data_IF_872178411815
#
_entry.id   IF_872178411815
#
_cell.length_a   1.000
_cell.length_b   1.000
_cell.length_c   1.000
_cell.angle_alpha   90.00
_cell.angle_beta   90.00
_cell.angle_gamma   90.00
#
_symmetry.space_group_name_H-M   'P 1'
#
loop_
_entity.id
_entity.type
_entity.pdbx_description
1 polymer ?
#
# COMPACT_ATOMS: atom_id res chain seq x y z
N UNK A 1 -10.78 -23.03 8.83
CA UNK A 1 -11.29 -22.39 9.68
C UNK A 1 -9.87 -21.89 10.73
N UNK A 2 -9.81 -20.90 11.31
CA UNK A 2 -8.72 -20.03 11.81
C UNK A 2 -8.28 -21.15 13.11
N UNK A 3 -7.05 -20.78 12.69
CA UNK A 3 -5.99 -21.17 14.03
C UNK A 3 -5.73 -20.37 14.99
N UNK A 4 -6.29 -19.84 16.45
CA UNK A 4 -6.29 -18.95 17.38
C UNK A 4 -5.02 -19.18 18.54
N UNK A 5 -4.09 -19.85 18.66
CA UNK A 5 -3.15 -20.35 19.76
C UNK A 5 -1.90 -19.99 19.77
N UNK A 6 -1.50 -18.48 18.55
CA UNK A 6 -0.32 -17.66 19.45
C UNK A 6 -0.85 -16.46 20.23
N UNK A 7 0.17 -15.57 19.90
CA UNK A 7 -0.29 -14.36 21.18
C UNK A 7 -1.35 -13.46 20.73
N UNK A 8 -1.77 -12.79 21.48
CA UNK A 8 -3.51 -12.30 21.44
C UNK A 8 -2.96 -10.84 22.24
N UNK A 9 -3.85 -9.41 21.85
CA UNK A 9 -3.69 -8.28 22.73
C UNK A 9 -5.18 -8.39 22.85
N UNK A 10 -5.50 -7.85 24.50
CA UNK A 10 -6.84 -6.83 24.42
C UNK A 10 -6.87 -5.99 23.54
N UNK A 11 -8.00 -5.52 23.04
CA UNK A 11 -7.80 -4.04 22.55
C UNK A 11 -9.72 -3.53 22.58
N UNK A 12 -9.36 -2.41 22.93
CA UNK A 12 -10.54 -1.61 23.02
C UNK A 12 -10.98 -0.18 23.05
N UNK A 13 -10.56 0.11 22.32
CA UNK A 13 -10.73 1.34 21.21
C UNK A 13 -9.65 2.04 20.54
N UNK A 14 -9.41 3.46 19.87
CA UNK A 14 -8.53 3.63 19.17
C UNK A 14 -8.32 5.29 20.34
N UNK A 15 -7.82 6.05 20.57
CA UNK A 15 -7.32 7.29 20.95
C UNK A 15 -8.22 8.23 20.13
N UNK A 16 -8.23 9.99 20.31
CA UNK A 16 -8.32 10.76 19.34
C UNK A 16 -7.29 11.15 18.32
N UNK A 17 -6.15 10.39 18.60
CA UNK A 17 -5.03 10.90 17.97
C UNK A 17 -4.95 9.34 16.81
N UNK A 18 -5.52 8.69 16.95
CA UNK A 18 -5.18 7.48 16.04
C UNK A 18 -4.57 6.26 16.80
N UNK A 19 -4.28 6.19 18.13
CA UNK A 19 -3.46 5.26 18.79
C UNK A 19 -3.81 4.45 19.02
N UNK A 20 -3.79 3.06 19.08
CA UNK A 20 -4.49 1.93 19.26
C UNK A 20 -4.51 1.84 20.97
N UNK A 21 -5.82 1.29 21.63
CA UNK A 21 -6.23 1.28 23.34
C UNK A 21 -6.22 -0.09 23.20
N UNK A 22 -4.96 -0.58 23.61
CA UNK A 22 -4.68 -2.38 23.55
C UNK A 22 -3.72 -2.29 24.95
N UNK A 23 -3.21 -3.50 25.39
CA UNK A 23 -2.26 -4.32 25.60
C UNK A 23 -2.27 -5.82 25.82
N UNK A 24 -1.05 -6.35 26.23
CA UNK A 24 -0.55 -8.19 25.80
C UNK A 24 -1.77 -8.47 27.78
N UNK A 25 -2.21 -9.85 27.75
CA UNK A 25 -2.45 -10.90 28.51
C UNK A 25 -1.75 -10.42 30.17
N UNK A 26 -1.99 -10.09 31.20
CA UNK A 26 -1.03 -10.40 32.34
C UNK A 26 -0.71 -11.87 32.06
N UNK A 27 0.80 -12.20 32.61
CA UNK A 27 1.58 -12.90 32.77
C UNK A 27 1.15 -13.63 33.71
N UNK A 28 0.75 -13.32 34.57
CA UNK A 28 0.29 -13.99 36.14
C UNK A 28 -0.82 -14.70 35.76
N UNK A 29 -1.99 -13.91 34.93
CA UNK A 29 -3.61 -14.09 35.24
C UNK A 29 -3.91 -13.81 33.37
N UNK A 30 -3.84 -14.38 32.39
CA UNK A 30 -4.42 -13.81 31.43
C UNK A 30 -5.93 -13.23 31.48
N UNK A 31 -6.68 -13.22 32.22
CA UNK A 31 -7.82 -12.40 32.30
C UNK A 31 -8.02 -10.62 32.53
N UNK A 32 -6.68 -10.44 33.11
CA UNK A 32 -5.66 -8.87 33.11
C UNK A 32 -5.14 -8.40 31.90
N UNK A 33 -5.25 -7.22 31.53
CA UNK A 33 -3.98 -6.50 30.79
C UNK A 33 -2.98 -6.70 31.92
N UNK A 34 -1.76 -6.75 31.41
CA UNK A 34 -0.20 -6.70 31.94
C UNK A 34 -0.37 -5.14 32.12
N UNK A 35 -0.04 -5.70 33.67
CA UNK A 35 0.58 -4.46 34.80
C UNK A 35 1.70 -4.19 35.26
N UNK A 36 2.50 -4.95 34.30
CA UNK A 36 4.22 -5.33 34.37
C UNK A 36 4.72 -5.61 35.59
N UNK A 37 4.07 -6.53 36.57
CA UNK A 37 4.51 -6.66 38.01
C UNK A 37 4.35 -7.81 38.45
N UNK A 38 5.60 -8.54 38.17
CA UNK A 38 5.81 -10.65 38.28
C UNK A 38 4.93 -10.49 39.30
N UNK A 39 3.71 -11.82 39.81
CA UNK A 39 2.90 -12.35 40.57
C UNK A 39 1.51 -11.25 40.85
N UNK A 40 1.22 -10.54 40.12
CA UNK A 40 0.54 -9.40 40.28
C UNK A 40 -0.88 -9.41 38.99
N UNK A 41 -1.54 -9.29 39.10
CA UNK A 41 -3.02 -9.27 38.09
C UNK A 41 -3.59 -8.00 38.40
N UNK A 42 -3.75 -7.27 37.96
CA UNK A 42 -4.69 -5.89 38.50
C UNK A 42 -5.25 -5.02 37.95
N UNK A 43 -5.15 -4.82 36.52
CA UNK A 43 -5.86 -4.06 35.34
C UNK A 43 -6.96 -5.24 34.78
N UNK A 44 -8.03 -5.14 35.13
CA UNK A 44 -9.28 -6.02 33.99
C UNK A 44 -9.08 -5.34 32.75
N UNK A 45 -9.49 -5.90 31.60
CA UNK A 45 -9.34 -5.29 30.45
C UNK A 45 -10.68 -4.70 30.28
N UNK A 46 -11.08 -2.97 30.17
CA UNK A 46 -12.00 -2.69 29.76
C UNK A 46 -13.44 -3.13 29.46
N UNK A 47 -14.89 -2.55 29.51
CA UNK A 47 -15.71 -3.33 28.86
C UNK A 47 -15.85 -3.20 27.92
N UNK A 48 -16.18 -4.23 27.11
CA UNK A 48 -16.31 -4.14 25.74
C UNK A 48 -14.84 -4.46 24.84
N UNK A 49 -13.71 -4.75 25.40
CA UNK A 49 -12.95 -5.29 25.26
C UNK A 49 -12.67 -6.81 23.90
N UNK A 50 -12.20 -6.75 23.02
CA UNK A 50 -11.78 -8.15 22.13
C UNK A 50 -10.62 -8.37 22.23
N UNK A 51 -10.74 -9.60 21.89
CA UNK A 51 -9.25 -10.02 22.27
C UNK A 51 -8.52 -9.86 19.93
N UNK A 52 -7.58 -9.36 20.08
CA UNK A 52 -6.93 -9.48 18.68
C UNK A 52 -5.35 -10.78 18.39
N UNK A 53 -6.06 -11.28 17.97
CA UNK A 53 -4.79 -12.64 17.33
C UNK A 53 -3.68 -12.12 16.59
N UNK A 54 -2.69 -11.85 16.68
CA UNK A 54 -1.62 -11.12 16.09
C UNK A 54 -1.49 -11.90 14.46
N UNK A 55 -1.27 -10.90 13.79
CA UNK A 55 -1.10 -12.15 12.11
C UNK A 55 0.52 -12.58 12.11
N UNK A 56 1.45 -12.22 13.06
CA UNK A 56 2.95 -12.52 12.41
C UNK A 56 3.11 -13.26 14.16
N UNK A 57 2.19 -13.80 14.38
CA UNK A 57 2.54 -14.98 15.90
C UNK A 57 2.59 -16.53 15.34
N UNK A 58 3.47 -17.25 15.43
CA UNK A 58 3.91 -18.66 14.73
C UNK A 58 2.56 -19.68 15.29
N UNK A 59 1.68 -19.03 16.29
CA UNK A 59 0.55 -19.73 16.68
C UNK A 59 -0.99 -19.60 15.52
N UNK A 60 -0.53 -18.47 15.05
CA UNK A 60 -1.93 -17.93 14.65
C UNK A 60 -2.14 -17.87 12.77
N UNK A 61 -2.96 -18.41 12.54
CA UNK A 61 -3.60 -19.13 10.95
C UNK A 61 -4.58 -19.08 10.93
N UNK A 62 -4.40 -17.60 10.35
CA UNK A 62 -6.29 -17.59 9.67
C UNK A 62 -5.47 -16.33 8.33
N UNK A 63 -6.71 -16.80 7.31
CA UNK A 63 -6.99 -15.64 6.19
C UNK A 63 -8.28 -15.72 5.97
N UNK A 64 -8.48 -14.33 4.74
CA UNK A 64 -9.92 -13.81 4.26
C UNK A 64 -9.74 -15.02 3.60
N UNK A 65 -10.84 -15.23 2.86
CA UNK A 65 -11.17 -16.17 1.35
C UNK A 65 -10.44 -15.87 0.83
N UNK A 66 -9.79 -16.67 -0.74
CA UNK A 66 -9.04 -16.21 -1.47
C UNK A 66 -9.30 -17.21 -2.63
N UNK A 67 -9.35 -17.00 -4.08
CA UNK A 67 -10.08 -18.26 -4.71
C UNK A 67 -9.21 -17.90 -6.12
N UNK A 68 -8.73 -18.75 -6.96
CA UNK A 68 -8.17 -18.60 -7.81
C UNK A 68 -9.18 -18.27 -9.20
N UNK A 69 -8.60 -17.41 -10.62
CA UNK A 69 -9.02 -17.14 -11.69
C UNK A 69 -9.85 -18.05 -12.26
N UNK A 70 -9.14 -19.52 -12.13
CA UNK A 70 -9.40 -20.76 -12.60
C UNK A 70 -10.59 -21.34 -12.14
N UNK A 71 -10.53 -21.12 -11.14
CA UNK A 71 -12.01 -21.17 -10.37
C UNK A 71 -13.12 -20.29 -10.01
N UNK A 72 -12.86 -19.06 -10.22
CA UNK A 72 -14.32 -17.98 -10.04
C UNK A 72 -14.30 -17.71 -11.56
N UNK A 73 -13.53 -18.05 -12.62
CA UNK A 73 -13.64 -17.43 -13.62
C UNK A 73 -12.97 -17.79 -15.07
N UNK A 74 -13.04 -19.45 -15.19
CA UNK A 74 -12.01 -19.73 -15.83
C UNK A 74 -12.49 -19.60 -17.31
N UNK A 75 -12.86 -19.05 -18.01
CA UNK A 75 -13.04 -19.46 -19.34
C UNK A 75 -13.41 -17.38 -19.89
N UNK A 76 -12.90 -16.72 -18.87
CA UNK A 76 -12.59 -15.19 -18.99
C UNK A 76 -12.03 -14.66 -17.92
N UNK A 77 -11.60 -13.31 -18.39
CA UNK A 77 -10.40 -12.34 -17.44
C UNK A 77 -11.61 -12.08 -16.25
N UNK A 78 -10.85 -11.75 -15.31
CA UNK A 78 -11.78 -11.20 -13.99
C UNK A 78 -11.57 -9.82 -14.57
N UNK A 79 -12.46 -9.22 -14.05
CA UNK A 79 -13.36 -7.86 -14.81
C UNK A 79 -13.15 -6.78 -13.52
N UNK A 80 -12.28 -6.24 -13.01
CA UNK A 80 -12.01 -5.09 -12.04
C UNK A 80 -13.47 -4.59 -12.34
N UNK A 81 -13.72 -3.82 -11.16
CA UNK A 81 -14.97 -2.87 -10.94
C UNK A 81 -14.83 -1.79 -10.52
N UNK A 82 -13.15 -1.45 -10.00
CA UNK A 82 -13.30 -0.30 -9.30
C UNK A 82 -11.85 -0.40 -8.59
N UNK A 83 -10.86 0.80 -9.25
CA UNK A 83 -9.38 1.15 -9.02
C UNK A 83 -9.56 2.29 -8.39
N UNK A 84 -8.17 2.60 -7.31
CA UNK A 84 -8.22 3.23 -6.24
C UNK A 84 -6.05 3.38 -6.60
N UNK A 85 -5.98 4.36 -6.91
CA UNK A 85 -4.68 4.82 -6.81
C UNK A 85 -3.93 5.37 -6.09
N UNK A 86 -4.52 5.71 -4.56
CA UNK A 86 -3.85 6.19 -3.67
C UNK A 86 -4.40 7.59 -3.51
N UNK A 87 -4.92 8.00 -2.42
CA UNK A 87 -5.21 9.07 -1.99
C UNK A 87 -3.83 10.55 -2.34
N UNK A 88 -2.54 9.89 -2.00
CA UNK A 88 -1.42 10.92 -2.12
C UNK A 88 -0.89 11.45 -3.78
N UNK A 89 -1.66 10.24 -4.46
CA UNK A 89 -1.12 11.32 -6.23
C UNK A 89 -2.68 11.77 -6.45
N UNK A 90 -3.74 11.64 -5.46
CA UNK A 90 -5.00 12.26 -6.38
C UNK A 90 -4.76 13.71 -5.71
N UNK A 91 -4.55 13.75 -4.52
CA UNK A 91 -4.28 15.14 -3.72
C UNK A 91 -3.56 15.76 -3.47
N UNK A 92 -2.39 15.61 -3.69
CA UNK A 92 -0.65 16.67 -3.76
C UNK A 92 -0.09 16.38 -4.76
N UNK A 93 0.63 17.51 -4.57
CA UNK A 93 1.82 18.20 -6.04
C UNK A 93 2.74 17.52 -5.14
N UNK A 94 4.11 17.15 -6.15
CA UNK A 94 5.40 16.86 -5.45
C UNK A 94 6.33 17.21 -5.93
N UNK A 95 7.55 17.37 -4.99
CA UNK A 95 8.79 17.78 -5.72
C UNK A 95 9.73 17.56 -6.22
N UNK A 96 10.75 18.13 -6.60
CA UNK A 96 12.12 17.45 -7.04
C UNK A 96 12.85 16.56 -6.43
N UNK A 97 12.65 16.87 -4.84
CA UNK A 97 13.38 16.20 -3.77
C UNK A 97 12.20 14.77 -3.22
N UNK A 98 11.20 14.72 -3.44
CA UNK A 98 10.10 13.47 -3.28
C UNK A 98 10.23 12.18 -3.11
N UNK A 99 10.11 11.47 -2.23
CA UNK A 99 9.87 9.60 -2.33
C UNK A 99 8.27 9.80 -2.38
N UNK A 100 7.92 9.57 -3.65
CA UNK A 100 6.58 9.38 -4.35
C UNK A 100 6.09 7.97 -4.03
N UNK A 101 5.58 8.01 -3.34
CA UNK A 101 4.63 6.38 -2.78
C UNK A 101 3.59 6.22 -3.67
N UNK A 102 3.61 5.45 -4.45
CA UNK A 102 3.01 4.66 -6.20
C UNK A 102 1.90 3.64 -5.24
N UNK A 103 0.63 3.51 -5.01
CA UNK A 103 0.19 2.52 -4.91
C UNK A 103 -1.24 2.12 -5.72
N UNK A 104 -1.55 1.50 -6.29
CA UNK A 104 -2.87 1.01 -7.26
C UNK A 104 -3.40 -0.57 -6.15
N UNK A 105 -4.76 -0.28 -6.07
CA UNK A 105 -5.76 -1.37 -5.70
C UNK A 105 -6.52 -2.04 -6.57
N UNK A 106 -6.65 -2.63 -6.82
CA UNK A 106 -7.72 -3.67 -7.85
C UNK A 106 -9.11 -3.82 -7.30
N UNK A 107 -9.94 -4.07 -7.21
CA UNK A 107 -11.13 -4.30 -6.76
C UNK A 107 -12.52 -4.50 -7.24
N UNK A 108 -13.09 -5.92 -7.28
CA UNK A 108 -13.95 -6.68 -7.19
C UNK A 108 -14.98 -6.81 -6.59
N UNK A 109 -16.19 -6.25 -6.97
CA UNK A 109 -17.32 -6.79 -6.51
C UNK A 109 -17.89 -8.07 -6.68
N UNK A 110 -18.46 -8.32 -5.40
CA UNK A 110 -18.87 -10.35 -5.22
C UNK A 110 -20.20 -10.47 -5.19
N UNK A 111 -20.65 -11.15 -6.20
CA UNK A 111 -21.80 -12.01 -5.84
C UNK A 111 -22.73 -12.83 -4.91
N UNK A 112 -21.45 -13.14 -4.70
CA UNK A 112 -21.46 -14.08 -3.53
C UNK A 112 -20.77 -13.60 -2.45
N UNK A 113 -20.68 -13.63 -1.23
CA UNK A 113 -20.09 -12.71 -0.56
C UNK A 113 -18.88 -14.04 -0.72
N UNK A 114 -17.85 -13.49 0.38
CA UNK A 114 -17.07 -14.67 0.90
C UNK A 114 -16.14 -14.04 2.35
N UNK A 115 -15.50 -14.98 3.00
CA UNK A 115 -15.50 -14.76 4.32
C UNK A 115 -14.18 -14.13 4.79
N UNK A 116 -14.51 -12.79 4.88
CA UNK A 116 -13.87 -11.46 5.58
C UNK A 116 -13.57 -11.58 6.98
N UNK A 117 -12.75 -11.31 7.85
CA UNK A 117 -12.23 -11.46 9.25
C UNK A 117 -11.83 -9.84 9.67
N UNK A 118 -12.64 -9.51 10.57
CA UNK A 118 -12.15 -8.17 11.27
C UNK A 118 -11.25 -8.34 11.92
N UNK A 119 -10.37 -7.17 11.90
CA UNK A 119 -8.91 -7.01 12.33
C UNK A 119 -8.94 -5.84 13.50
N UNK A 120 -8.05 -5.48 14.06
CA UNK A 120 -7.72 -4.41 15.15
C UNK A 120 -6.73 -3.78 15.00
N UNK A 121 -6.10 -2.83 14.78
CA UNK A 121 -5.02 -2.34 15.34
C UNK A 121 -4.73 -2.45 16.81
N UNK A 122 -3.16 -3.24 16.82
CA UNK A 122 -2.84 -3.85 17.87
C UNK A 122 -1.75 -2.43 18.52
N UNK A 123 -0.99 -2.53 18.02
CA UNK A 123 -0.01 -1.44 17.94
C UNK A 123 0.92 -1.07 17.30
N UNK A 124 2.44 0.13 17.50
CA UNK A 124 3.23 0.31 16.33
C UNK A 124 2.74 1.53 15.37
N UNK A 125 3.27 1.44 14.48
CA UNK A 125 3.09 2.64 13.23
C UNK A 125 4.15 1.87 12.36
N UNK A 126 3.47 2.10 11.02
CA UNK A 126 4.48 2.02 10.01
C UNK A 126 4.89 0.41 9.51
N UNK A 127 6.46 0.82 9.45
CA UNK A 127 7.41 -0.88 9.56
C UNK A 127 6.96 -1.44 11.11
N UNK A 128 6.73 -1.01 12.18
CA UNK A 128 6.69 -1.62 13.59
C UNK A 128 5.02 -1.64 13.22
N UNK A 129 4.31 -1.64 12.64
CA UNK A 129 2.86 -1.91 13.07
C UNK A 129 2.08 -3.33 13.13
N UNK A 130 1.32 -3.33 14.11
CA UNK A 130 0.69 -4.63 14.05
C UNK A 130 -0.33 -4.91 14.26
N UNK A 131 -1.50 -5.59 13.60
CA UNK A 131 -2.78 -6.12 13.69
C UNK A 131 -3.18 -7.49 14.36
N UNK A 132 -4.22 -8.01 14.61
CA UNK A 132 -4.84 -8.88 15.13
C UNK A 132 -6.14 -9.68 14.36
N UNK A 133 -6.54 -10.63 14.17
CA UNK A 133 -7.96 -10.97 13.91
C UNK A 133 -8.66 -10.98 14.99
N UNK A 134 -9.85 -9.31 15.23
CA UNK A 134 -10.61 -9.87 16.19
C UNK A 134 -11.59 -11.31 16.90
N UNK A 135 -11.82 -11.67 17.69
CA UNK A 135 -12.36 -12.21 18.02
C UNK A 135 -13.30 -12.39 19.36
N UNK A 136 -14.39 -12.61 19.70
CA UNK A 136 -15.33 -12.13 20.73
C UNK A 136 -15.09 -13.93 21.59
N UNK A 137 -14.93 -13.26 22.96
CA UNK A 137 -14.85 -14.24 24.02
C UNK A 137 -15.92 -14.14 24.79
N UNK A 138 -16.62 -15.33 25.66
CA UNK A 138 -17.18 -15.30 26.83
C UNK A 138 -16.48 -15.59 27.97
N UNK A 139 -16.19 -14.94 28.96
CA UNK A 139 -15.95 -15.32 30.11
C UNK A 139 -14.36 -14.95 30.26
N UNK A 140 -13.78 -15.71 31.29
CA UNK A 140 -12.65 -15.59 31.80
C UNK A 140 -11.65 -16.54 31.69
N UNK A 141 -10.02 -16.97 30.65
CA UNK A 141 -9.27 -17.69 30.46
C UNK A 141 -9.10 -18.01 29.46
N UNK A 142 -8.08 -18.60 28.80
CA UNK A 142 -7.22 -19.04 27.77
C UNK A 142 -8.36 -20.33 27.24
N UNK A 143 -9.53 -20.71 28.05
CA UNK A 143 -10.06 -21.80 27.17
C UNK A 143 -11.63 -21.16 27.14
N UNK A 144 -11.77 -20.29 27.04
CA UNK A 144 -13.08 -19.24 26.46
C UNK A 144 -13.50 -19.48 25.15
N UNK A 145 -14.62 -19.18 24.85
CA UNK A 145 -15.14 -19.59 23.49
C UNK A 145 -14.86 -18.56 22.72
N UNK A 146 -13.57 -18.60 21.74
CA UNK A 146 -12.79 -17.72 20.65
C UNK A 146 -13.84 -17.63 19.40
N UNK A 147 -14.60 -16.63 19.33
CA UNK A 147 -15.47 -16.64 18.06
C UNK A 147 -15.03 -15.90 17.34
N UNK A 148 -14.37 -16.17 16.17
CA UNK A 148 -13.38 -15.34 15.06
C UNK A 148 -14.34 -14.18 14.51
N UNK A 149 -14.43 -12.73 14.75
CA UNK A 149 -15.51 -11.99 13.63
C UNK A 149 -15.33 -11.70 12.41
N UNK A 150 -16.15 -12.97 11.69
CA UNK A 150 -15.97 -13.15 10.28
C UNK A 150 -16.91 -12.27 10.06
N UNK A 151 -17.28 -11.81 8.81
CA UNK A 151 -17.99 -11.16 8.07
C UNK A 151 -18.21 -11.18 7.02
N UNK A 152 -19.20 -11.65 5.83
CA UNK A 152 -19.97 -11.66 4.79
C UNK A 152 -19.13 -10.13 4.36
N UNK A 153 -17.92 -10.28 3.72
CA UNK A 153 -17.64 -9.65 2.73
C UNK A 153 -18.02 -9.45 1.30
N UNK A 154 -18.48 -8.33 0.36
CA UNK A 154 -19.20 -8.12 -0.79
C UNK A 154 -17.87 -7.58 -1.78
N UNK A 155 -17.09 -7.86 -1.57
CA UNK A 155 -15.57 -6.78 -2.47
C UNK A 155 -14.40 -7.65 -2.52
N UNK A 156 -13.47 -7.61 -3.26
CA UNK A 156 -12.48 -8.48 -3.01
C UNK A 156 -11.49 -7.50 -3.74
N UNK A 157 -10.15 -7.47 -3.76
CA UNK A 157 -8.97 -7.14 -3.91
C UNK A 157 -8.35 -8.08 -5.46
N UNK A 158 -7.88 -7.79 -6.24
CA UNK A 158 -7.25 -8.52 -7.60
C UNK A 158 -5.75 -8.62 -7.75
N UNK A 159 -5.32 -9.55 -7.72
CA UNK A 159 -3.65 -9.99 -8.16
C UNK A 159 -3.63 -10.25 -9.35
N UNK A 160 -2.88 -9.27 -10.28
CA UNK A 160 -2.72 -10.25 -11.51
C UNK A 160 -0.97 -10.22 -11.68
N UNK A 161 -0.70 -11.28 -12.11
CA UNK A 161 1.08 -11.43 -12.09
C UNK A 161 1.38 -10.74 -12.95
N UNK A 162 0.47 -9.97 -14.26
CA UNK A 162 0.79 -9.49 -15.21
C UNK A 162 1.21 -7.88 -15.16
N UNK A 163 0.38 -7.40 -14.38
CA UNK A 163 0.40 -5.89 -13.71
C UNK A 163 1.82 -5.46 -14.24
N UNK A 164 2.50 -4.38 -14.64
CA UNK A 164 3.26 -3.40 -15.44
C UNK A 164 3.05 -1.76 -14.51
N UNK A 165 3.51 -1.61 -14.15
CA UNK A 165 3.91 -0.15 -13.99
C UNK A 165 5.21 0.81 -14.90
N UNK A 166 4.70 2.07 -15.23
CA UNK A 166 5.54 2.57 -16.57
C UNK A 166 5.33 3.87 -15.92
N UNK A 167 6.92 5.04 -15.58
CA UNK A 167 6.66 6.21 -15.11
C UNK A 167 7.27 6.97 -16.58
N UNK A 168 6.46 7.91 -17.15
CA UNK A 168 7.04 8.66 -18.23
C UNK A 168 6.84 9.92 -17.82
N UNK A 169 7.97 10.91 -19.00
CA UNK A 169 8.10 12.15 -18.42
C UNK A 169 6.71 12.80 -19.59
N UNK A 170 5.88 13.76 -19.77
CA UNK A 170 5.63 14.59 -20.21
C UNK A 170 6.07 16.07 -21.24
N UNK A 171 6.24 16.05 -21.98
CA UNK A 171 6.90 17.47 -22.74
C UNK A 171 6.36 18.46 -22.30
N UNK A 172 4.82 18.79 -21.71
CA UNK A 172 3.92 19.70 -21.87
C UNK A 172 4.39 20.71 -20.96
N UNK A 173 3.83 21.68 -20.95
CA UNK A 173 3.91 22.66 -20.06
C UNK A 173 2.37 22.88 -19.35
N UNK A 174 1.36 22.18 -20.03
CA UNK A 174 0.43 22.33 -19.27
C UNK A 174 -0.84 20.57 -20.19
N UNK A 175 -1.67 20.31 -19.06
CA UNK A 175 -2.20 19.35 -19.27
C UNK A 175 -3.02 19.15 -20.36
N UNK A 176 -3.48 20.93 -20.53
CA UNK A 176 -4.46 21.57 -21.87
C UNK A 176 -4.35 20.71 -23.22
N UNK A 177 -2.68 20.37 -23.73
CA UNK A 177 -2.22 19.85 -24.42
C UNK A 177 -2.44 18.74 -24.68
N UNK A 178 -2.84 17.99 -26.50
CA UNK A 178 -3.67 17.53 -26.66
C UNK A 178 -2.76 15.82 -26.38
N UNK A 179 -2.78 15.22 -24.80
CA UNK A 179 -2.15 14.13 -25.12
C UNK A 179 -3.12 12.59 -25.55
N UNK A 180 -3.93 12.44 -26.08
CA UNK A 180 -5.04 11.57 -26.72
C UNK A 180 -4.59 10.98 -27.87
N UNK A 181 -3.50 11.54 -28.29
CA UNK A 181 -3.10 11.31 -29.53
C UNK A 181 -1.44 10.22 -29.56
N UNK A 182 -1.33 10.50 -28.12
CA UNK A 182 -0.25 9.35 -27.54
C UNK A 182 -0.40 7.72 -27.98
N UNK A 183 0.36 7.00 -28.38
CA UNK A 183 0.19 5.82 -28.89
C UNK A 183 0.87 4.47 -28.08
N UNK A 184 0.09 3.60 -27.01
CA UNK A 184 0.69 2.58 -26.08
C UNK A 184 0.99 1.38 -26.77
N UNK A 185 2.11 1.31 -25.92
CA UNK A 185 2.83 -0.47 -26.65
C UNK A 185 2.94 -0.97 -25.88
N UNK A 186 2.19 -2.17 -25.39
CA UNK A 186 2.45 -2.90 -24.10
C UNK A 186 3.69 -3.45 -24.29
N UNK A 187 4.33 -3.28 -22.95
CA UNK A 187 5.62 -3.61 -22.12
C UNK A 187 6.99 -2.47 -22.96
N UNK A 188 6.41 -1.53 -23.78
CA UNK A 188 7.43 -0.38 -23.94
C UNK A 188 7.16 1.12 -23.02
N UNK A 189 5.85 1.49 -23.33
CA UNK A 189 5.51 2.66 -22.89
C UNK A 189 4.66 3.08 -24.28
N UNK A 190 4.16 4.59 -23.91
CA UNK A 190 3.49 5.33 -24.22
C UNK A 190 4.67 6.14 -25.32
N UNK A 191 4.48 6.31 -26.27
CA UNK A 191 5.27 7.00 -27.77
C UNK A 191 4.70 8.31 -28.65
N UNK A 192 5.03 9.41 -29.10
CA UNK A 192 4.20 9.80 -29.96
C UNK A 192 3.48 9.22 -31.04
N UNK A 193 2.76 9.90 -31.82
CA UNK A 193 2.34 9.68 -33.02
C UNK A 193 3.22 9.47 -34.20
N UNK A 194 3.10 8.72 -35.28
CA UNK A 194 4.76 8.33 -36.25
C UNK A 194 3.99 9.94 -36.79
N UNK A 195 3.57 10.34 -37.11
CA UNK A 195 4.07 11.51 -37.84
C UNK A 195 3.64 12.88 -36.68
N UNK A 196 4.19 13.04 -35.47
CA UNK A 196 4.24 14.03 -34.51
C UNK A 196 5.48 14.97 -34.96
N UNK A 197 5.59 15.92 -34.94
CA UNK A 197 6.68 16.77 -35.47
C UNK A 197 7.39 17.28 -33.86
N UNK A 198 6.86 16.97 -32.89
CA UNK A 198 7.53 18.00 -31.56
C UNK A 198 6.93 16.55 -30.83
N UNK A 199 8.31 15.67 -29.91
CA UNK A 199 7.99 14.72 -29.32
C UNK A 199 6.94 15.15 -27.83
N UNK A 200 6.04 14.33 -27.15
CA UNK A 200 4.80 14.79 -26.27
C UNK A 200 5.24 14.10 -24.73
N UNK A 201 6.17 12.83 -25.27
CA UNK A 201 6.85 11.86 -24.13
C UNK A 201 8.00 11.43 -24.40
N UNK A 202 8.68 10.94 -23.04
CA UNK A 202 9.65 10.75 -23.10
C UNK A 202 9.90 9.24 -24.10
N UNK A 203 10.85 9.14 -24.97
CA UNK A 203 11.01 7.88 -26.12
C UNK A 203 11.25 6.76 -25.19
N UNK A 204 12.37 7.09 -24.06
CA UNK A 204 12.62 6.09 -23.23
C UNK A 204 12.01 6.43 -21.52
N UNK A 205 10.94 5.09 -20.98
CA UNK A 205 10.51 5.37 -19.55
C UNK A 205 11.79 5.19 -18.62
N UNK A 206 11.17 6.43 -17.94
CA UNK A 206 12.03 6.51 -16.36
C UNK A 206 12.64 5.44 -15.65
N UNK A 207 11.08 4.89 -15.41
CA UNK A 207 10.80 3.38 -14.67
C UNK A 207 9.55 2.90 -15.69
N UNK A 208 9.80 1.26 -15.73
CA UNK A 208 9.07 -0.03 -16.44
C UNK A 208 9.34 -1.18 -16.09
N UNK A 209 8.73 -1.56 -15.40
CA UNK A 209 8.86 -3.12 -14.61
C UNK A 209 7.37 -3.18 -14.35
N UNK A 210 7.27 -5.29 -14.45
CA UNK A 210 6.59 -5.73 -14.07
C UNK A 210 6.66 -6.40 -12.97
N UNK A 211 5.75 -6.96 -12.43
CA UNK A 211 5.27 -7.64 -10.98
C UNK A 211 6.32 -8.93 -11.06
N UNK A 212 6.01 -9.94 -12.26
CA UNK A 212 7.00 -10.62 -12.61
C UNK A 212 8.40 -10.57 -12.33
N UNK A 213 8.94 -9.03 -12.70
CA UNK A 213 10.18 -8.79 -13.03
C UNK A 213 10.44 -8.46 -11.36
N UNK A 214 9.86 -8.26 -10.11
CA UNK A 214 10.10 -8.12 -8.79
C UNK A 214 10.92 -9.42 -8.55
N UNK A 215 11.93 -7.91 -7.03
CA UNK A 215 12.82 -9.14 -6.49
C UNK A 215 12.82 -8.03 -4.87
N UNK A 216 13.36 -8.69 -4.15
CA UNK A 216 13.01 -7.90 -2.94
C UNK A 216 14.01 -6.31 -2.30
N UNK A 217 13.42 -5.58 -2.22
CA UNK A 217 13.65 -4.54 -1.75
C UNK A 217 12.95 -3.45 -2.18
N UNK A 218 13.17 -1.78 -1.85
CA UNK A 218 12.67 -0.76 -2.51
C UNK A 218 12.67 -0.27 -3.77
N UNK A 219 13.48 -1.30 -4.75
CA UNK A 219 14.10 -1.15 -6.21
C UNK A 219 12.63 -1.59 -6.83
N UNK A 220 12.00 -2.27 -6.67
CA UNK A 220 11.01 -2.92 -7.60
C UNK A 220 9.91 -2.75 -7.45
N UNK A 221 8.97 -2.64 -8.40
CA UNK A 221 7.75 -2.72 -8.38
C UNK A 221 7.13 -3.73 -8.32
N UNK A 222 6.08 -4.25 -7.22
CA UNK A 222 5.77 -5.58 -6.38
C UNK A 222 4.36 -5.52 -6.36
N UNK A 223 3.37 -6.93 -6.01
CA UNK A 223 2.31 -6.83 -5.36
C UNK A 223 2.26 -7.36 -3.98
N UNK A 224 2.36 -6.83 -2.96
CA UNK A 224 2.12 -7.08 -1.20
C UNK A 224 0.86 -7.10 -0.38
N UNK A 225 0.68 -7.68 0.10
CA UNK A 225 -0.18 -8.01 1.00
C UNK A 225 -0.22 -7.40 2.16
N UNK A 226 -0.82 -6.37 2.56
CA UNK A 226 -0.49 -4.99 3.53
C UNK A 226 -1.47 -6.02 4.71
N UNK A 227 -0.96 -4.82 5.51
CA UNK A 227 -0.89 -5.60 7.32
C UNK A 227 -2.48 -5.29 7.42
N UNK A 228 -3.74 -4.93 6.31
CA UNK A 228 -5.00 -5.00 6.61
C UNK A 228 -5.54 -6.37 5.68
N UNK A 229 -4.57 -7.03 5.22
CA UNK A 229 -4.99 -8.49 4.05
C UNK A 229 -5.40 -7.94 2.67
N UNK A 230 -4.83 -6.88 2.18
CA UNK A 230 -5.65 -6.30 0.90
C UNK A 230 -4.19 -6.25 -0.02
N UNK A 231 -4.22 -6.70 -0.99
CA UNK A 231 -3.48 -6.80 -2.95
C UNK A 231 -3.40 -5.24 -2.93
N UNK A 232 -1.74 -4.73 -2.71
CA UNK A 232 -1.43 -3.54 -3.09
C UNK A 232 -0.32 -3.45 -4.32
N UNK A 233 -0.36 -3.16 -5.13
CA UNK A 233 0.40 -2.93 -6.67
C UNK A 233 1.30 -1.61 -6.12
N UNK A 234 2.86 -1.68 -5.20
CA UNK A 234 3.31 -0.84 -4.83
C UNK A 234 4.79 -0.51 -5.33
N UNK A 235 5.25 0.94 -5.66
CA UNK A 235 6.39 1.15 -5.74
C UNK A 235 6.66 2.50 -5.16
N UNK A 236 8.26 3.13 -5.05
CA UNK A 236 8.64 4.40 -4.29
C UNK A 236 9.34 4.84 -5.34
N UNK A 237 8.49 5.54 -5.98
CA UNK A 237 9.34 6.78 -6.70
C UNK A 237 10.64 7.63 -6.15
N UNK A 238 11.75 8.07 -6.32
CA UNK A 238 13.08 8.77 -5.40
C UNK A 238 12.97 9.81 -7.22
N UNK A 239 12.09 10.79 -7.29
CA UNK A 239 12.37 11.60 -8.05
C UNK A 239 13.32 11.96 -8.21
N UNK A 240 14.38 12.61 -7.21
CA UNK A 240 15.32 13.40 -7.21
C UNK A 240 16.57 11.85 -7.98
N UNK A 241 16.64 10.67 -7.89
CA UNK A 241 17.57 9.65 -8.56
C UNK A 241 16.69 9.65 -9.61
N UNK A 242 15.74 8.98 -10.24
CA UNK A 242 15.20 8.66 -10.91
C UNK A 242 14.25 9.48 -11.86
N UNK A 243 14.71 10.09 -12.74
CA UNK A 243 13.93 11.34 -13.47
C UNK A 243 14.50 11.27 -14.83
N UNK A 244 14.27 11.69 -16.07
CA UNK A 244 14.44 11.90 -17.38
C UNK A 244 15.42 13.45 -17.04
N UNK A 245 16.53 12.79 -17.11
CA UNK A 245 17.83 13.82 -18.01
C UNK A 245 18.45 14.15 -18.54
N UNK A 246 17.73 13.89 -19.74
CA UNK A 246 17.75 14.11 -21.05
C UNK A 246 17.19 15.45 -21.88
N UNK A 247 15.88 15.36 -20.56
CA UNK A 247 14.37 15.98 -20.72
C UNK A 247 14.43 17.78 -20.40
N UNK A 248 14.00 19.00 -20.54
CA UNK A 248 13.86 19.97 -19.93
C UNK A 248 15.45 20.61 -19.41
N UNK A 249 16.14 19.94 -20.32
CA UNK A 249 17.95 20.46 -19.82
C UNK A 249 17.65 19.49 -18.29
N UNK A 250 17.37 18.31 -18.50
CA UNK A 250 17.67 17.49 -16.74
C UNK A 250 17.11 17.89 -15.98
N UNK A 251 16.12 18.99 -15.85
CA UNK A 251 15.20 19.44 -15.14
C UNK A 251 14.39 18.31 -14.29
N UNK A 252 14.39 17.62 -13.18
CA UNK A 252 13.06 16.85 -12.86
C UNK A 252 12.09 17.02 -12.53
N UNK A 253 11.81 18.65 -12.58
CA UNK A 253 10.51 19.45 -12.85
C UNK A 253 9.27 18.99 -14.24
N UNK A 254 8.50 19.23 -14.24
CA UNK A 254 7.36 19.05 -15.24
C UNK A 254 6.25 18.12 -14.76
N UNK A 255 5.38 17.35 -15.95
CA UNK A 255 4.60 16.70 -15.90
C UNK A 255 5.04 15.02 -16.27
N UNK A 256 4.24 14.34 -15.34
CA UNK A 256 4.40 12.91 -15.40
C UNK A 256 3.43 12.12 -15.39
N UNK A 257 3.36 10.84 -16.32
CA UNK A 257 2.38 10.04 -16.49
C UNK A 257 2.95 8.75 -16.19
N UNK A 258 2.13 8.11 -14.73
CA UNK A 258 2.34 7.01 -14.19
C UNK A 258 1.06 6.23 -14.44
N UNK A 259 1.64 4.97 -15.41
CA UNK A 259 0.71 3.94 -16.24
C UNK A 259 0.82 2.71 -15.60
N UNK A 260 -0.51 2.07 -14.69
CA UNK A 260 -0.49 0.75 -14.90
C UNK A 260 -1.56 0.26 -15.54
N UNK A 261 -0.72 -1.16 -16.14
CA UNK A 261 -0.80 -1.91 -17.52
C UNK A 261 -1.32 -3.26 -16.89
N UNK A 262 -1.83 -4.04 -18.07
CA UNK A 262 -0.81 -5.49 -17.68
C UNK A 262 -0.44 -5.66 -19.44
N UNK A 263 1.01 -6.77 -18.88
CA UNK A 263 1.40 -7.50 -19.99
C UNK A 263 0.71 -8.51 -20.95
N UNK A 264 0.64 -8.59 -22.35
CA UNK A 264 -0.34 -9.89 -23.16
C UNK A 264 -1.52 -9.65 -23.12
N UNK A 265 -1.79 -8.67 -23.80
CA UNK A 265 -3.31 -8.65 -24.06
C UNK A 265 -3.89 -9.94 -25.07
N UNK A 266 -3.22 -10.86 -24.93
CA UNK A 266 -3.76 -11.90 -26.30
C UNK A 266 -4.53 -13.64 -25.46
N UNK A 267 -4.01 -13.28 -24.40
CA UNK A 267 -5.09 -14.04 -22.73
C UNK A 267 -5.52 -13.35 -21.83
N UNK A 268 -5.82 -12.29 -21.94
CA UNK A 268 -5.67 -11.32 -20.53
C UNK A 268 -6.55 -12.10 -19.19
N UNK A 269 -6.11 -12.11 -18.22
CA UNK A 269 -6.46 -12.64 -16.62
C UNK A 269 -7.28 -11.54 -16.09
N UNK A 270 -7.04 -10.31 -16.89
CA UNK A 270 -7.91 -9.10 -15.88
C UNK A 270 -8.09 -8.37 -16.80
N UNK A 271 -9.39 -7.97 -16.53
CA UNK A 271 -9.84 -6.61 -17.82
C UNK A 271 -10.39 -5.35 -16.72
N UNK A 272 -10.26 -3.68 -17.41
CA UNK A 272 -10.79 -2.56 -16.66
C UNK A 272 -11.85 -2.30 -17.35
N UNK A 273 -12.27 -2.83 -18.11
CA UNK A 273 -13.43 -2.86 -19.14
C UNK A 273 -14.33 -2.13 -18.70
N UNK A 274 -15.05 -2.33 -17.19
CA UNK A 274 -15.91 -2.28 -16.91
C UNK A 274 -15.64 -1.06 -15.80
N UNK A 275 -14.42 -1.07 -15.23
CA UNK A 275 -13.82 -0.68 -14.19
C UNK A 275 -14.03 0.83 -14.37
N UNK A 276 -14.33 1.43 -12.96
CA UNK A 276 -14.43 2.94 -11.93
C UNK A 276 -13.45 3.42 -11.21
N UNK A 277 -13.01 4.37 -11.52
CA UNK A 277 -11.96 5.02 -10.68
C UNK A 277 -12.36 5.32 -9.28
N UNK A 278 -12.22 5.15 -7.53
CA UNK A 278 -12.13 4.80 -6.62
C UNK A 278 -12.09 6.39 -6.40
N UNK A 279 -13.26 7.58 -6.29
CA UNK A 279 -13.08 8.59 -5.71
C UNK A 279 -12.73 8.88 -4.08
N UNK A 280 -11.56 9.85 -3.80
CA UNK A 280 -11.12 10.11 -2.49
C UNK A 280 -12.37 11.00 -1.56
N UNK A 281 -12.46 10.66 -0.26
CA UNK A 281 -13.88 11.68 0.46
C UNK A 281 -12.89 12.69 0.64
N UNK A 282 -13.56 13.88 0.95
CA UNK A 282 -13.15 15.39 1.06
C UNK A 282 -12.29 14.85 2.46
N UNK A 283 -12.30 14.40 3.31
CA UNK A 283 -11.64 14.26 4.62
C UNK A 283 -10.80 13.68 4.63
N UNK A 284 -10.14 12.59 3.85
CA UNK A 284 -9.23 11.69 3.60
C UNK A 284 -8.01 12.72 3.05
N UNK A 285 -8.66 13.39 1.83
CA UNK A 285 -7.74 14.83 1.23
C UNK A 285 -7.25 15.68 2.34
N UNK A 286 -8.12 16.22 3.23
CA UNK A 286 -7.77 16.84 4.02
C UNK A 286 -6.64 16.83 5.57
N UNK A 287 -6.61 15.22 5.70
CA UNK A 287 -5.98 14.50 6.98
C UNK A 287 -4.00 14.15 5.58
N UNK A 288 -4.58 13.86 4.55
CA UNK A 288 -3.41 14.03 3.96
C UNK A 288 -2.71 15.22 3.62
N UNK A 289 -2.76 16.48 3.64
CA UNK A 289 -2.43 17.87 3.41
C UNK A 289 -1.97 17.96 5.06
N UNK A 290 -2.49 17.56 5.95
CA UNK A 290 -1.61 17.69 6.97
C UNK A 290 -0.58 17.04 7.59
N UNK A 291 0.06 15.42 6.47
CA UNK A 291 0.20 14.65 6.83
C UNK A 291 1.48 14.69 5.51
N UNK A 292 1.39 14.89 4.99
CA UNK A 292 2.15 14.93 3.38
C UNK A 292 2.81 16.50 2.83
N UNK A 293 4.10 16.94 2.79
CA UNK A 293 4.80 18.46 2.78
C UNK A 293 4.85 18.59 1.10
N UNK A 294 3.26 18.71 0.44
CA UNK A 294 3.02 19.06 -0.68
C UNK A 294 1.98 20.07 -0.18
N UNK A 295 1.88 20.74 -2.00
CA UNK A 295 1.10 21.68 -2.12
C UNK A 295 -0.76 20.86 -2.82
N UNK A 296 -1.83 21.43 -2.25
CA UNK A 296 -2.73 20.96 -2.90
C UNK A 296 -2.67 21.04 -4.81
N UNK A 297 -2.81 20.07 -5.20
CA UNK A 297 -2.64 19.89 -6.64
C UNK A 297 -2.42 17.84 -6.60
N UNK A 298 -2.84 17.46 -7.71
CA UNK A 298 -3.26 16.13 -7.88
C UNK A 298 -3.40 16.02 -9.82
N UNK A 299 -3.16 14.21 -9.88
CA UNK A 299 -3.67 13.88 -10.79
C UNK A 299 -5.39 13.11 -10.93
N UNK A 300 -5.82 13.24 -11.48
CA UNK A 300 -7.14 12.63 -12.76
C UNK A 300 -6.87 11.66 -13.04
N UNK A 301 -7.08 10.60 -12.78
CA UNK A 301 -6.88 8.95 -13.45
C UNK A 301 -7.81 8.55 -13.95
N UNK A 302 -7.58 8.43 -15.15
CA UNK A 302 -8.39 7.95 -16.34
C UNK A 302 -8.17 6.49 -16.71
N UNK A 303 -9.01 5.82 -17.24
CA UNK A 303 -9.08 4.54 -17.94
C UNK A 303 -9.01 4.74 -19.69
N UNK A 304 -8.26 3.70 -20.13
CA UNK A 304 -8.30 3.40 -21.34
C UNK A 304 -8.59 1.77 -21.13
N UNK A 305 -9.73 1.63 -21.53
CA UNK A 305 -10.74 0.47 -21.68
C UNK A 305 -9.87 -0.34 -22.80
N UNK A 306 -9.54 0.49 -24.23
CA UNK A 306 -9.17 -0.79 -25.28
C UNK A 306 -7.66 -0.93 -24.92
N UNK A 307 -6.88 0.02 -24.80
CA UNK A 307 -5.33 -0.85 -24.13
C UNK A 307 -5.81 -1.43 -22.64
N UNK A 308 -6.41 -0.82 -22.25
CA UNK A 308 -6.84 -2.13 -21.19
C UNK A 308 -5.47 -1.88 -19.71
N UNK A 309 -5.50 -0.31 -19.47
CA UNK A 309 -4.79 0.61 -18.66
C UNK A 309 -5.27 1.56 -17.94
N UNK A 310 -5.01 1.71 -17.10
CA UNK A 310 -4.96 3.14 -16.34
C UNK A 310 -4.15 4.21 -16.23
N UNK A 311 -3.92 5.35 -16.21
CA UNK A 311 -2.72 6.13 -15.60
C UNK A 311 -3.52 7.35 -14.89
N UNK A 312 -2.46 8.12 -14.58
CA UNK A 312 -2.45 9.37 -13.69
C UNK A 312 -1.36 10.39 -14.09
N UNK A 313 -1.83 11.31 -14.61
CA UNK A 313 -0.94 12.42 -14.63
C UNK A 313 -0.48 13.28 -13.53
N UNK A 314 0.81 13.27 -12.89
CA UNK A 314 1.16 13.76 -11.54
C UNK A 314 1.99 15.12 -12.11
N UNK A 315 1.95 16.26 -11.39
CA UNK A 315 2.78 17.18 -11.80
C UNK A 315 4.30 17.50 -10.41
N UNK A 316 5.19 17.45 -11.11
CA UNK A 316 6.39 17.59 -10.21
C UNK A 316 7.01 18.79 -10.35
N UNK A 317 7.06 19.79 -9.28
CA UNK A 317 7.19 20.98 -9.21
C UNK A 317 8.67 21.65 -8.43
N UNK A 318 9.53 22.49 -8.86
CA UNK A 318 10.47 22.72 -8.50
C UNK A 318 10.35 23.42 -7.42
N UNK A 319 11.21 23.13 -6.81
CA UNK A 319 10.84 24.56 -5.08
C UNK A 319 12.65 25.15 -5.71
N UNK A 320 11.34 26.42 -5.56
CA UNK A 320 12.20 27.71 -6.21
C UNK A 320 12.85 27.83 -4.82
N UNK A 321 14.49 27.75 -4.31
CA UNK A 321 14.86 28.28 -3.10
C UNK A 321 14.42 29.55 -2.60
N UNK A 322 13.28 28.99 -1.14
CA UNK A 322 12.96 30.29 -0.54
C UNK A 322 14.14 31.37 -0.77
N UNK A 323 13.88 32.87 -0.99
CA UNK A 323 13.92 33.70 -0.79
C UNK A 323 14.18 34.03 1.01
N UNK A 324 15.52 34.08 1.53
CA UNK A 324 15.85 34.37 2.96
C UNK A 324 14.60 35.21 3.24
N UNK A 325 13.47 34.57 4.28
CA UNK A 325 13.00 35.85 5.22
C UNK A 325 13.99 35.73 6.57
N UNK A 326 15.10 36.37 6.74
CA UNK A 326 15.67 36.89 7.88
C UNK A 326 14.95 37.45 8.92
N UNK A 327 14.91 36.83 9.90
CA UNK A 327 14.69 37.30 10.84
C UNK A 327 15.81 36.72 12.44
N UNK A 328 16.24 37.38 12.58
CA UNK A 328 17.15 37.08 13.41
C UNK A 328 17.05 36.79 15.21
N UNK A 329 17.50 36.02 15.80
CA UNK A 329 17.92 36.17 17.19
C UNK A 329 17.84 35.16 17.84
N UNK A 330 18.72 34.53 18.78
CA UNK A 330 18.40 33.31 19.93
C UNK A 330 19.13 32.31 19.51
N UNK A 331 20.71 32.63 19.77
CA UNK A 331 20.98 32.07 21.05
C UNK A 331 20.98 30.14 21.22
N UNK A 332 21.77 28.98 21.16
CA UNK A 332 21.50 27.66 22.13
C UNK A 332 22.51 26.51 21.22
N UNK A 333 23.62 26.42 21.36
CA UNK A 333 23.67 24.95 22.22
C UNK A 333 24.24 24.19 20.86
N UNK A 334 25.52 23.90 20.74
CA UNK A 334 26.08 22.71 19.77
C UNK A 334 25.77 21.45 20.47
N UNK A 335 24.92 20.44 19.52
CA UNK A 335 25.01 19.09 20.24
C UNK A 335 24.71 18.16 19.39
N UNK A 336 26.41 17.10 18.91
CA UNK A 336 26.40 16.10 18.10
C UNK A 336 25.86 14.83 18.38
N UNK A 337 25.04 14.15 18.18
CA UNK A 337 24.25 13.23 18.36
C UNK A 337 25.20 12.28 17.57
N UNK A 338 25.59 10.99 17.90
CA UNK A 338 25.92 10.06 17.69
C UNK A 338 24.87 9.10 17.15
N UNK A 339 25.18 8.29 15.76
CA UNK A 339 24.43 7.11 15.52
C UNK A 339 23.98 5.94 16.42
N UNK A 340 23.11 5.45 16.75
CA UNK A 340 22.81 4.88 17.53
C UNK A 340 23.10 2.99 16.84
N UNK A 341 23.53 2.22 18.14
CA UNK A 341 23.96 0.75 17.67
C UNK A 341 22.97 -0.10 17.14
N UNK A 342 23.51 -0.88 16.44
CA UNK A 342 22.12 -1.97 16.00
C UNK A 342 21.69 -3.03 16.97
N UNK A 343 20.31 -3.05 16.72
CA UNK A 343 19.21 -4.00 17.41
C UNK A 343 19.80 -5.42 17.97
N UNK A 344 20.09 -5.55 19.12
CA UNK A 344 21.00 -6.69 19.27
C UNK A 344 19.07 -7.93 20.04
N UNK A 345 19.52 -9.07 19.67
CA UNK A 345 18.42 -9.68 20.60
C UNK A 345 18.71 -9.75 22.05
N UNK A 346 18.04 -9.68 22.82
CA UNK A 346 17.67 -9.27 24.22
C UNK A 346 18.27 -10.54 25.13
N UNK A 347 17.83 -11.77 24.30
CA UNK A 347 18.24 -13.01 25.00
C UNK A 347 19.77 -13.54 24.62
N UNK A 348 19.79 -13.57 23.51
CA UNK A 348 21.27 -13.85 23.27
C UNK A 348 22.87 -12.80 22.82
N UNK A 349 22.23 -11.53 22.83
CA UNK A 349 23.42 -10.50 22.70
C UNK A 349 23.99 -10.73 21.16
N UNK A 350 23.60 -11.44 20.36
CA UNK A 350 24.03 -11.27 18.78
C UNK A 350 23.25 -10.32 18.37
N UNK A 351 23.28 -10.18 17.28
CA UNK A 351 23.19 -9.23 16.02
C UNK A 351 21.64 -10.42 15.30
N UNK A 352 20.44 -9.44 15.53
CA UNK A 352 19.27 -10.50 15.18
C UNK A 352 19.47 -10.76 13.08
N UNK A 353 19.62 -11.98 12.75
CA UNK A 353 20.18 -12.21 11.63
C UNK A 353 18.72 -11.49 10.60
N UNK A 354 18.87 -10.71 9.88
CA UNK A 354 17.78 -10.57 8.89
C UNK A 354 17.55 -11.62 8.02
N UNK A 355 16.44 -12.23 8.19
CA UNK A 355 14.82 -13.04 7.36
C UNK A 355 15.52 -12.90 6.21
N UNK A 356 16.39 -13.75 5.57
CA UNK A 356 16.56 -14.01 3.88
C UNK A 356 14.93 -14.00 3.57
N UNK A 357 14.49 -12.99 2.46
CA UNK A 357 13.39 -13.56 1.51
C UNK A 357 13.91 -14.53 0.79
N UNK A 358 13.51 -15.68 1.46
CA UNK A 358 13.26 -17.03 0.08
C UNK A 358 11.80 -17.68 0.43
N UNK A 359 10.74 -17.34 -0.09
CA UNK A 359 10.32 -18.53 -1.27
C UNK A 359 9.00 -17.96 -2.20
N UNK A 360 9.44 -17.63 -2.97
CA UNK A 360 8.49 -17.90 -4.13
C UNK A 360 8.90 -17.77 -5.47
N UNK A 361 9.77 -19.11 -5.53
CA UNK A 361 10.15 -19.06 -7.19
C UNK A 361 9.87 -20.34 -7.15
N UNK A 362 8.76 -21.07 -8.24
CA UNK A 362 8.51 -22.22 -8.34
C UNK A 362 6.97 -22.52 -9.30
N UNK A 363 7.12 -22.15 -10.38
CA UNK A 363 5.98 -22.34 -11.38
C UNK A 363 4.32 -22.81 -11.72
N UNK A 364 4.00 -22.05 -12.74
CA UNK A 364 2.78 -22.34 -13.25
C UNK A 364 1.38 -21.14 -12.13
N UNK A 365 1.45 -20.29 -13.42
CA UNK A 365 -0.49 -20.07 -13.62
C UNK A 365 -1.35 -19.83 -12.41
N UNK A 366 -1.14 -19.15 -11.65
CA UNK A 366 -1.86 -18.81 -10.11
C UNK A 366 -1.73 -17.74 -9.69
N UNK A 367 -3.61 -17.02 -10.45
CA UNK A 367 -4.37 -15.70 -9.58
C UNK A 367 -4.64 -15.65 -8.78
N UNK A 368 -4.73 -15.12 -7.96
CA UNK A 368 -5.21 -14.68 -6.14
C UNK A 368 -6.49 -13.22 -6.26
N UNK A 369 -7.68 -13.78 -5.82
CA UNK A 369 -8.56 -13.05 -5.64
C UNK A 369 -8.43 -12.96 -4.21
N UNK A 370 -8.07 -11.53 -3.31
CA UNK A 370 -8.19 -11.51 -1.84
C UNK A 370 -9.18 -10.35 -1.07
N UNK A 371 -10.09 -10.65 -0.33
CA UNK A 371 -11.21 -9.98 -0.01
C UNK A 371 -10.83 -8.58 0.58
N UNK A 372 -11.58 -7.66 0.52
CA UNK A 372 -12.15 -5.91 1.03
C UNK A 372 -12.27 -6.23 2.46
N UNK A 373 -12.03 -5.70 3.12
CA UNK A 373 -12.35 -4.92 4.45
C UNK A 373 -13.38 -3.46 4.72
N UNK A 374 -14.23 -3.65 5.52
CA UNK A 374 -14.68 -2.43 6.12
C UNK A 374 -14.32 -1.74 7.22
#
# INVERSE_FOLDING_TARGET
>A
DPTLNGEWWYVWGTAEDGTPLSGPPDPDDPDFVDDGLPGQASIAPPQGSVRAYLQKSIGNVWQADSMFKSLYSPDEAVAVDTIDWGDNLESVDWYTKSKVRTEVVLYKNLTVPATGYTMRHVSGWGIDEVHGLEATFEGSGQGVVVEPSAYDATEATVYSNRARFTIQKLYVETLEEDLSELVWTTGEGWSDPPDATEDLVNEAPVYNSAVYDGGDGPAYYSAEINVKGKIIYGYTWDVKKLNDQTVNGGKAAGYYRLTFSFDDLSEPNTSLASASIYEPIETEIATLLESEEGDLGGGVAVIDVDENLTYIDVHILDRSQGKGGGNGGGNGGGGKGKGGPPTLDPLTGNPIPEPSAALIAGAAAGFALLIRRK
#
